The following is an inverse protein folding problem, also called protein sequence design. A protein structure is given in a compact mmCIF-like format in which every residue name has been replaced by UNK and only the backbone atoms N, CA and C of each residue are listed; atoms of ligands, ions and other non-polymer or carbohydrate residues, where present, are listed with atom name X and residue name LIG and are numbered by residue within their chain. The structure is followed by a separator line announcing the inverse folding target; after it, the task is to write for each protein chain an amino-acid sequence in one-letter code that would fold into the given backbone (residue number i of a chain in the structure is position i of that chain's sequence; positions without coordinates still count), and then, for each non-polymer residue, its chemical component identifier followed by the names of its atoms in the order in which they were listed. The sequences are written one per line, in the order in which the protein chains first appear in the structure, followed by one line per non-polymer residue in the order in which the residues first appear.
data_IF_077971229479
#
_entry.id   IF_077971229479
#
_cell.length_a   1.000
_cell.length_b   1.000
_cell.length_c   1.000
_cell.angle_alpha   90.00
_cell.angle_beta   90.00
_cell.angle_gamma   90.00
#
_symmetry.space_group_name_H-M   'P 1'
#
loop_
_entity.id
_entity.type
_entity.pdbx_description
1 polymer ?
#
# COMPACT_ATOMS: atom_id res chain seq x y z
N UNK A 1 -10.05 1.15 -11.39
CA UNK A 1 -9.15 0.93 -12.34
C UNK A 1 -8.10 0.27 -11.17
N UNK A 2 -7.32 -0.76 -12.14
CA UNK A 2 -6.47 -1.30 -10.86
C UNK A 2 -4.76 -1.03 -11.72
N UNK A 3 -4.12 -0.42 -10.17
CA UNK A 3 -2.66 -0.03 -10.82
C UNK A 3 -1.94 -0.85 -10.10
N UNK A 4 -0.60 -2.10 -11.36
CA UNK A 4 0.18 -2.34 -9.43
C UNK A 4 1.88 -1.79 -9.63
N UNK A 5 2.64 -2.58 -8.70
CA UNK A 5 3.50 -1.81 -8.93
C UNK A 5 4.58 -2.95 -8.06
N UNK A 6 5.91 -3.43 -8.53
CA UNK A 6 6.73 -4.45 -7.66
C UNK A 6 7.92 -3.74 -6.67
N UNK A 7 7.63 -4.18 -5.59
CA UNK A 7 8.05 -3.38 -4.18
C UNK A 7 9.33 -4.30 -3.77
N UNK A 8 9.79 -3.90 -2.65
CA UNK A 8 10.05 -5.28 -1.09
C UNK A 8 9.54 -4.98 0.00
N UNK A 9 9.26 -5.75 0.92
CA UNK A 9 9.07 -5.71 2.16
C UNK A 9 10.35 -6.33 2.66
N UNK A 10 10.59 -5.77 3.83
CA UNK A 10 11.19 -6.52 5.02
C UNK A 10 10.50 -7.22 5.87
N UNK A 11 11.16 -8.55 6.19
CA UNK A 11 10.70 -9.80 6.88
C UNK A 11 11.44 -10.26 7.76
N UNK A 12 12.06 -9.80 9.25
CA UNK A 12 12.76 -9.41 9.58
C UNK A 12 14.40 -8.42 9.39
N UNK A 13 15.37 -9.37 8.73
CA UNK A 13 16.27 -8.88 8.14
C UNK A 13 16.84 -9.14 7.09
N UNK A 14 15.30 -9.83 6.35
CA UNK A 14 15.37 -10.46 4.87
C UNK A 14 14.04 -9.25 4.16
N UNK A 15 15.18 -9.28 2.85
CA UNK A 15 14.51 -8.76 1.70
C UNK A 15 13.58 -9.37 1.19
N UNK A 16 11.91 -9.37 1.14
CA UNK A 16 10.99 -10.24 0.21
C UNK A 16 10.58 -9.56 -0.96
N UNK A 17 10.70 -9.65 -2.42
CA UNK A 17 9.71 -9.26 -3.39
C UNK A 17 8.27 -9.22 -3.12
N UNK A 18 7.13 -7.94 -3.39
CA UNK A 18 6.10 -8.14 -3.19
C UNK A 18 5.63 -7.14 -4.71
N UNK A 19 4.17 -7.50 -4.35
CA UNK A 19 3.18 -6.62 -5.32
C UNK A 19 2.45 -6.03 -4.64
N UNK A 20 2.38 -4.64 -4.79
CA UNK A 20 1.42 -3.44 -4.50
C UNK A 20 0.20 -3.32 -5.52
N UNK A 21 -0.80 -3.21 -5.22
CA UNK A 21 -1.86 -3.25 -6.21
C UNK A 21 -2.48 -2.19 -5.23
N UNK A 22 -3.22 -0.98 -6.21
CA UNK A 22 -4.26 -0.22 -5.92
C UNK A 22 -5.54 -0.16 -6.49
N UNK A 23 -6.24 -0.18 -6.23
CA UNK A 23 -7.81 -0.39 -6.53
C UNK A 23 -8.29 1.36 -6.61
N UNK A 24 -8.13 2.18 -7.66
CA UNK A 24 -8.55 3.16 -7.63
C UNK A 24 -10.24 3.29 -8.25
N UNK A 25 -11.23 3.20 -6.89
CA UNK A 25 -12.65 3.51 -7.15
C UNK A 25 -13.27 4.63 -7.84
N UNK A 26 -14.01 4.72 -9.37
CA UNK A 26 -14.20 6.19 -9.53
C UNK A 26 -15.32 6.54 -8.26
N UNK A 27 -15.69 7.77 -8.71
CA UNK A 27 -16.80 8.78 -8.53
C UNK A 27 -17.29 8.84 -6.73
N UNK A 28 -16.51 8.92 -5.81
CA UNK A 28 -17.40 8.78 -4.79
C UNK A 28 -16.26 10.13 -3.81
N UNK A 29 -16.65 9.97 -2.13
CA UNK A 29 -15.48 11.02 -1.80
C UNK A 29 -14.66 10.55 -1.43
N UNK A 30 -13.57 10.92 -1.20
CA UNK A 30 -11.97 10.80 -1.68
C UNK A 30 -11.65 9.64 0.49
N UNK A 31 -11.95 8.42 -0.10
CA UNK A 31 -11.54 7.27 0.99
C UNK A 31 -10.10 6.54 0.05
N UNK A 32 -9.07 6.54 1.30
CA UNK A 32 -8.00 5.59 1.20
C UNK A 32 -8.10 4.51 2.08
N UNK A 33 -7.76 3.51 1.98
CA UNK A 33 -8.30 2.13 3.01
C UNK A 33 -6.75 1.21 2.45
N UNK A 34 -5.72 0.81 3.38
CA UNK A 34 -4.85 -0.15 2.97
C UNK A 34 -5.44 -1.34 3.82
N UNK A 35 -5.07 -2.59 2.75
CA UNK A 35 -5.32 -3.67 3.41
C UNK A 35 -4.61 -4.69 3.31
N UNK A 36 -4.33 -6.14 3.64
CA UNK A 36 -3.08 -6.96 3.71
C UNK A 36 -2.18 -7.36 5.01
N UNK A 37 -2.38 -6.51 5.78
CA UNK A 37 -1.87 -6.49 7.24
C UNK A 37 -0.89 -5.60 7.03
N UNK A 38 -0.98 -4.34 6.85
CA UNK A 38 0.38 -3.26 6.38
C UNK A 38 0.85 -3.06 8.32
N UNK A 39 2.01 -3.27 7.93
CA UNK A 39 2.70 -2.84 9.81
C UNK A 39 2.10 -1.17 9.91
N UNK A 40 3.41 -0.63 10.83
CA UNK A 40 3.18 0.80 11.28
C UNK A 40 3.90 1.76 10.42
N UNK A 41 4.76 1.36 9.69
CA UNK A 41 5.56 2.23 9.08
C UNK A 41 4.82 2.26 7.64
N UNK A 42 3.98 1.43 7.04
CA UNK A 42 3.07 1.63 6.05
C UNK A 42 1.82 2.47 6.16
N UNK A 43 1.47 2.43 7.75
CA UNK A 43 0.21 2.69 8.07
C UNK A 43 0.43 4.61 8.06
N UNK A 44 1.40 4.81 8.88
CA UNK A 44 2.06 6.09 9.13
C UNK A 44 2.69 7.20 7.29
N UNK A 45 3.18 5.52 6.43
CA UNK A 45 3.46 6.71 4.92
C UNK A 45 1.63 7.59 4.27
N UNK A 46 0.75 6.50 4.17
CA UNK A 46 -0.36 7.36 4.30
C UNK A 46 -0.71 8.40 4.63
N UNK A 47 -0.54 8.83 5.56
CA UNK A 47 -0.41 10.68 6.15
C UNK A 47 0.77 11.57 5.26
N UNK A 48 1.66 10.74 5.16
CA UNK A 48 2.61 12.09 4.34
C UNK A 48 2.26 11.67 2.92
N UNK A 49 2.00 10.80 2.09
CA UNK A 49 1.23 11.01 0.55
C UNK A 49 -0.04 11.34 0.21
N UNK A 50 -0.70 11.34 1.24
CA UNK A 50 -2.21 12.18 1.15
C UNK A 50 -2.05 13.38 1.05
#
# INVERSE_FOLDING_TARGET
MIASISSTALVGVETTPVQVEVHAAGSGRPSFAIVGLPDTAVREARERVL
#
